data_IF_987000178536
#
_entry.id   IF_987000178536
#
_cell.length_a   1.000
_cell.length_b   1.000
_cell.length_c   1.000
_cell.angle_alpha   90.00
_cell.angle_beta   90.00
_cell.angle_gamma   90.00
#
_symmetry.space_group_name_H-M   'P 1'
#
loop_
_entity.id
_entity.type
_entity.pdbx_description
1 polymer ?
#
# COMPACT_ATOMS: atom_id res chain seq x y z
N UNK A 1 49.94 21.26 -13.80
CA UNK A 1 49.14 20.62 -13.13
C UNK A 1 47.70 20.44 -13.88
N UNK A 2 47.80 19.20 -14.09
CA UNK A 2 46.79 18.31 -14.82
C UNK A 2 45.36 18.28 -13.61
N UNK A 3 44.76 18.68 -14.57
CA UNK A 3 43.18 18.78 -13.91
C UNK A 3 42.05 17.66 -14.55
N UNK A 4 42.30 16.16 -13.88
CA UNK A 4 41.41 15.09 -13.68
C UNK A 4 39.96 15.52 -13.93
N UNK A 5 39.05 15.11 -15.04
CA UNK A 5 38.28 15.55 -15.18
C UNK A 5 36.97 14.18 -14.85
N UNK A 6 36.74 13.99 -13.58
CA UNK A 6 36.45 12.64 -13.05
C UNK A 6 34.38 12.64 -13.75
N UNK A 7 35.17 11.75 -15.05
CA UNK A 7 32.97 11.21 -15.09
C UNK A 7 32.81 10.83 -13.89
N UNK A 8 31.48 11.34 -13.76
CA UNK A 8 30.32 10.40 -12.76
C UNK A 8 29.29 9.44 -13.87
N UNK A 9 29.72 8.32 -13.82
CA UNK A 9 28.72 7.60 -14.44
C UNK A 9 27.86 7.21 -13.50
N UNK A 10 26.84 8.21 -13.73
CA UNK A 10 25.41 7.91 -13.43
C UNK A 10 24.71 5.93 -13.39
N UNK A 11 24.42 5.45 -12.30
CA UNK A 11 24.03 4.31 -12.70
C UNK A 11 22.83 4.33 -13.22
N UNK A 12 22.86 3.55 -14.66
CA UNK A 12 21.23 3.81 -15.18
C UNK A 12 20.25 3.48 -14.55
N UNK A 13 19.23 4.02 -14.83
CA UNK A 13 17.78 3.51 -14.59
C UNK A 13 17.67 2.20 -15.26
N UNK A 14 18.21 0.70 -15.12
CA UNK A 14 17.66 -0.40 -15.51
C UNK A 14 16.43 -0.84 -15.62
N UNK A 15 15.39 -0.41 -16.66
CA UNK A 15 14.23 -0.69 -17.06
C UNK A 15 14.45 -1.38 -18.03
N UNK A 16 13.69 -2.59 -18.03
CA UNK A 16 13.73 -4.09 -19.16
C UNK A 16 14.24 -3.55 -20.61
N UNK A 17 15.13 -4.15 -20.97
CA UNK A 17 15.56 -3.21 -22.15
C UNK A 17 14.59 -4.62 -22.79
N UNK A 18 13.55 -4.22 -23.92
CA UNK A 18 12.85 -4.65 -24.75
C UNK A 18 11.62 -4.90 -24.61
N UNK A 19 10.29 -5.20 -25.63
CA UNK A 19 9.03 -5.32 -25.89
C UNK A 19 8.39 -6.75 -25.32
N UNK A 20 7.74 -6.58 -25.02
CA UNK A 20 6.69 -7.99 -24.45
C UNK A 20 6.13 -8.57 -25.50
N UNK A 21 6.75 -9.65 -25.99
CA UNK A 21 6.43 -10.33 -27.47
C UNK A 21 5.14 -10.56 -27.39
N UNK A 22 4.14 -10.75 -29.05
CA UNK A 22 2.99 -11.27 -28.90
C UNK A 22 2.59 -12.17 -28.21
N UNK A 23 3.55 -13.44 -28.22
CA UNK A 23 3.28 -14.56 -27.45
C UNK A 23 3.02 -14.72 -25.81
N UNK A 24 4.18 -13.88 -25.60
CA UNK A 24 4.02 -13.83 -24.12
C UNK A 24 3.01 -13.18 -23.43
N UNK A 25 2.52 -12.14 -24.29
CA UNK A 25 1.29 -11.36 -24.05
C UNK A 25 0.09 -12.06 -23.69
N UNK A 26 0.10 -12.92 -24.84
CA UNK A 26 -0.90 -13.84 -25.04
C UNK A 26 -0.95 -14.38 -23.48
N UNK A 27 -0.11 -15.39 -23.69
CA UNK A 27 0.08 -16.33 -21.97
C UNK A 27 -0.10 -15.61 -20.97
N UNK A 28 0.65 -14.42 -20.66
CA UNK A 28 0.02 -13.65 -19.47
C UNK A 28 -1.30 -13.15 -19.40
N UNK A 29 -2.24 -13.02 -20.62
CA UNK A 29 -3.91 -12.85 -20.33
C UNK A 29 -4.54 -14.30 -20.47
N UNK A 30 -3.55 -14.88 -20.44
CA UNK A 30 -4.50 -16.21 -20.34
C UNK A 30 -3.99 -16.73 -18.96
N UNK A 31 -3.26 -16.15 -17.85
CA UNK A 31 -2.50 -16.30 -16.64
C UNK A 31 -3.77 -15.21 -15.74
N UNK A 32 -3.89 -14.20 -16.63
CA UNK A 32 -4.77 -12.90 -16.12
C UNK A 32 -6.13 -13.80 -15.59
N UNK A 33 -6.76 -14.24 -16.57
CA UNK A 33 -7.66 -15.10 -16.57
C UNK A 33 -7.83 -15.96 -15.12
N UNK A 34 -6.84 -16.79 -15.14
CA UNK A 34 -6.90 -17.87 -14.01
C UNK A 34 -6.36 -16.95 -12.86
N UNK A 35 -5.73 -16.07 -12.80
CA UNK A 35 -5.47 -15.25 -11.28
C UNK A 35 -6.76 -14.94 -10.66
N UNK A 36 -7.40 -13.95 -11.87
CA UNK A 36 -8.88 -13.17 -11.67
C UNK A 36 -10.10 -14.80 -11.14
N UNK A 37 -9.85 -15.58 -11.47
CA UNK A 37 -10.77 -16.62 -10.92
C UNK A 37 -10.21 -17.32 -9.57
N UNK A 38 -9.19 -17.35 -9.56
CA UNK A 38 -8.34 -17.92 -7.77
C UNK A 38 -8.61 -16.23 -6.82
N UNK A 39 -8.34 -15.09 -7.19
CA UNK A 39 -8.75 -14.10 -6.65
C UNK A 39 -10.24 -14.29 -5.82
N UNK A 40 -11.39 -14.36 -7.11
CA UNK A 40 -12.52 -14.58 -6.99
C UNK A 40 -12.29 -15.72 -5.34
N UNK A 41 -12.04 -16.70 -5.69
CA UNK A 41 -12.56 -17.77 -4.80
C UNK A 41 -11.59 -17.56 -3.60
N UNK A 42 -11.02 -16.41 -3.33
CA UNK A 42 -10.16 -16.40 -1.83
C UNK A 42 -10.91 -14.94 -1.53
N UNK A 43 -11.53 -14.85 -2.02
CA UNK A 43 -12.85 -13.62 -1.38
C UNK A 43 -14.23 -14.23 -1.29
N UNK A 44 -14.47 -15.18 -1.94
CA UNK A 44 -16.32 -15.52 -1.82
C UNK A 44 -16.48 -16.80 -1.04
N UNK A 45 -15.26 -17.71 -1.47
CA UNK A 45 -15.70 -18.79 -0.94
C UNK A 45 -16.19 -19.40 0.24
N UNK A 46 -16.80 -19.94 0.47
CA UNK A 46 -17.61 -19.96 2.34
C UNK A 46 -16.33 -20.81 3.08
N UNK A 47 -15.95 -21.80 2.19
CA UNK A 47 -15.12 -22.84 2.80
C UNK A 47 -13.13 -22.50 2.76
N UNK A 48 -13.30 -22.37 4.14
CA UNK A 48 -11.63 -22.31 4.45
C UNK A 48 -10.46 -22.97 3.82
N UNK A 49 -10.68 -24.05 3.51
CA UNK A 49 -9.75 -24.63 3.08
C UNK A 49 -9.99 -24.70 1.31
N UNK A 50 -10.31 -23.94 0.59
CA UNK A 50 -11.03 -23.70 -0.86
C UNK A 50 -9.92 -22.42 -0.43
N UNK A 51 -10.49 -21.11 0.22
CA UNK A 51 -9.32 -19.98 -0.09
C UNK A 51 -8.32 -20.31 0.39
N UNK A 52 -8.03 -21.05 1.29
CA UNK A 52 -6.03 -21.34 1.38
C UNK A 52 -5.31 -22.23 0.19
N UNK A 53 -6.49 -23.20 -0.60
CA UNK A 53 -6.11 -23.62 -1.73
C UNK A 53 -6.18 -22.70 -2.35
N UNK A 54 -7.10 -21.83 -2.98
CA UNK A 54 -6.73 -21.08 -3.83
C UNK A 54 -5.59 -19.48 -3.34
N UNK A 55 -5.61 -19.31 -2.68
CA UNK A 55 -4.64 -18.62 -2.38
C UNK A 55 -2.81 -19.12 -2.63
N UNK A 56 -2.76 -20.47 -2.47
CA UNK A 56 -1.65 -21.17 -2.89
C UNK A 56 -1.63 -21.05 -4.09
N UNK A 57 -2.61 -21.58 -4.63
CA UNK A 57 -2.29 -21.40 -6.05
C UNK A 57 -2.19 -20.17 -6.93
N UNK A 58 -2.93 -18.89 -6.26
CA UNK A 58 -2.57 -17.81 -6.94
C UNK A 58 -0.89 -17.26 -6.52
N UNK A 59 -0.34 -18.01 -5.49
CA UNK A 59 1.42 -17.53 -5.90
C UNK A 59 1.82 -18.28 -6.40
N UNK A 60 1.74 -19.70 -7.00
CA UNK A 60 1.92 -20.07 -7.94
C UNK A 60 2.00 -19.49 -8.95
N UNK A 61 0.84 -19.96 -9.86
CA UNK A 61 0.44 -19.03 -10.85
C UNK A 61 1.33 -17.65 -11.30
N UNK A 62 1.18 -16.78 -10.03
CA UNK A 62 1.49 -15.29 -9.91
C UNK A 62 3.02 -15.56 -10.33
N UNK A 63 4.00 -16.10 -9.57
CA UNK A 63 4.95 -16.63 -9.78
C UNK A 63 5.38 -16.76 -10.99
N UNK A 64 4.64 -18.06 -11.58
CA UNK A 64 4.78 -18.28 -13.25
C UNK A 64 4.49 -17.52 -14.35
N UNK A 65 3.68 -16.46 -13.79
CA UNK A 65 3.10 -15.65 -14.86
C UNK A 65 4.45 -14.36 -14.92
N UNK A 66 4.73 -14.10 -13.51
CA UNK A 66 6.30 -13.29 -13.56
C UNK A 66 7.33 -13.67 -13.94
N UNK A 67 7.83 -15.03 -14.23
CA UNK A 67 9.04 -15.52 -14.60
C UNK A 67 8.94 -15.12 -16.28
N UNK A 68 7.92 -14.73 -16.67
CA UNK A 68 8.23 -14.47 -18.29
C UNK A 68 8.80 -13.29 -18.64
N UNK A 69 9.87 -13.14 -19.69
CA UNK A 69 10.00 -11.90 -20.01
C UNK A 69 9.24 -11.21 -20.34
N UNK A 70 9.37 -9.35 -19.39
CA UNK A 70 9.36 -8.37 -19.96
C UNK A 70 7.76 -8.48 -19.41
N UNK A 71 7.49 -9.01 -18.13
CA UNK A 71 6.33 -9.46 -17.43
C UNK A 71 5.93 -8.08 -16.83
N UNK A 72 6.76 -7.19 -16.80
CA UNK A 72 6.68 -5.54 -15.74
C UNK A 72 6.16 -5.00 -16.50
N UNK A 73 5.98 -5.35 -17.70
CA UNK A 73 5.11 -4.40 -19.03
C UNK A 73 3.65 -4.76 -18.85
N UNK A 74 3.12 -5.84 -18.61
CA UNK A 74 1.71 -6.62 -18.46
C UNK A 74 1.04 -5.93 -16.98
N UNK A 75 0.42 -4.79 -17.13
CA UNK A 75 -0.39 -4.24 -15.76
C UNK A 75 -1.52 -4.93 -14.97
N UNK A 76 -1.79 -6.39 -15.29
CA UNK A 76 -2.90 -7.27 -15.18
C UNK A 76 -4.20 -5.95 -14.49
N UNK A 77 -4.40 -5.86 -15.09
CA UNK A 77 -5.73 -5.09 -14.86
C UNK A 77 -7.41 -5.56 -14.71
N UNK A 78 -7.20 -6.70 -15.24
CA UNK A 78 -8.45 -7.71 -14.86
C UNK A 78 -8.27 -9.05 -13.51
N UNK A 79 -7.62 -8.69 -12.92
CA UNK A 79 -7.61 -9.30 -11.45
C UNK A 79 -8.07 -8.26 -10.48
N UNK A 80 -9.51 -8.34 -10.04
CA UNK A 80 -10.07 -7.74 -9.22
C UNK A 80 -9.89 -8.44 -7.71
N UNK A 81 -9.43 -7.41 -6.64
CA UNK A 81 -9.06 -8.01 -5.43
C UNK A 81 -7.55 -8.43 -4.97
N UNK A 82 -6.58 -8.35 -6.35
CA UNK A 82 -5.27 -7.95 -6.27
C UNK A 82 -5.01 -7.02 -6.49
N UNK A 83 -4.27 -6.25 -5.56
CA UNK A 83 -3.56 -4.68 -5.58
C UNK A 83 -2.47 -4.64 -6.44
N UNK A 84 -2.03 -4.08 -7.61
CA UNK A 84 -0.90 -3.60 -7.94
C UNK A 84 -0.44 -2.53 -8.12
N UNK A 85 0.29 -2.02 -7.22
CA UNK A 85 0.83 -0.82 -7.27
C UNK A 85 2.19 -0.13 -8.17
N UNK A 86 2.43 1.20 -8.64
CA UNK A 86 3.56 1.21 -9.22
C UNK A 86 4.06 2.76 -8.80
N UNK A 87 5.30 2.90 -8.01
CA UNK A 87 6.00 4.65 -8.18
C UNK A 87 6.07 5.22 -9.37
N UNK A 88 5.59 6.38 -9.51
CA UNK A 88 5.85 7.30 -10.81
C UNK A 88 6.88 7.26 -11.57
N UNK A 89 7.78 6.42 -10.70
CA UNK A 89 9.13 6.30 -11.57
C UNK A 89 9.25 4.87 -12.21
N UNK A 90 8.16 4.30 -12.27
CA UNK A 90 7.90 2.69 -12.45
C UNK A 90 9.52 1.75 -12.34
N UNK A 91 9.76 2.30 -11.36
CA UNK A 91 11.36 1.47 -10.86
C UNK A 91 11.04 0.46 -10.38
N UNK A 92 10.30 0.04 -9.97
CA UNK A 92 9.04 -1.41 -9.46
C UNK A 92 7.70 -1.44 -8.95
N UNK A 93 6.97 -2.55 -8.81
CA UNK A 93 5.72 -2.23 -8.41
C UNK A 93 5.63 -3.76 -7.30
N UNK A 94 4.55 -3.18 -6.65
CA UNK A 94 3.85 -4.10 -5.48
C UNK A 94 2.69 -4.85 -5.47
N UNK A 95 2.43 -6.09 -5.31
CA UNK A 95 1.58 -7.22 -5.40
C UNK A 95 1.25 -7.49 -4.13
N UNK A 96 -0.19 -7.13 -3.52
CA UNK A 96 -0.91 -7.06 -2.22
C UNK A 96 -2.09 -7.55 -2.43
N UNK A 97 -2.77 -8.79 -1.27
CA UNK A 97 -4.17 -9.21 -1.16
C UNK A 97 -3.79 -9.61 -0.38
N UNK A 98 -5.08 -9.95 0.50
CA UNK A 98 -5.54 -10.37 1.99
C UNK A 98 -6.21 -11.68 1.84
N UNK A 99 -5.92 -12.08 3.07
CA UNK A 99 -6.77 -13.60 3.22
C UNK A 99 -7.39 -13.59 4.52
N UNK A 100 -9.03 -13.56 4.32
CA UNK A 100 -9.59 -14.27 5.62
C UNK A 100 -9.64 -15.37 6.20
N UNK A 101 -8.85 -15.18 7.36
CA UNK A 101 -8.48 -16.71 7.86
C UNK A 101 -9.71 -17.30 9.21
N UNK A 102 -10.01 -15.67 9.78
CA UNK A 102 -11.26 -15.68 11.07
C UNK A 102 -11.82 -14.61 11.03
N UNK A 103 -12.49 -14.11 12.35
CA UNK A 103 -13.19 -13.29 12.25
C UNK A 103 -12.38 -12.06 13.31
N UNK A 104 -11.18 -12.75 13.34
CA UNK A 104 -10.12 -11.85 14.23
C UNK A 104 -8.62 -11.67 13.60
N UNK A 105 -8.67 -13.13 12.20
CA UNK A 105 -7.57 -12.80 11.69
C UNK A 105 -7.70 -12.25 10.75
N UNK A 106 -6.77 -11.47 9.49
CA UNK A 106 -6.56 -11.82 8.52
C UNK A 106 -4.85 -12.29 8.07
N UNK A 107 -4.80 -12.11 6.95
CA UNK A 107 -3.00 -12.80 6.62
C UNK A 107 -3.25 -12.27 5.38
N UNK A 108 -1.63 -11.42 5.67
CA UNK A 108 -1.31 -10.67 4.10
C UNK A 108 -0.27 -11.25 3.19
N UNK A 109 -0.39 -11.10 1.84
CA UNK A 109 0.79 -11.91 0.97
C UNK A 109 0.78 -10.30 0.23
N UNK A 110 1.98 -10.43 -0.28
CA UNK A 110 2.54 -9.54 -1.79
C UNK A 110 4.00 -10.05 -1.75
N UNK A 111 4.20 -9.32 -3.26
CA UNK A 111 5.37 -9.66 -3.68
C UNK A 111 5.87 -7.94 -4.46
N UNK A 112 7.84 -7.77 -4.23
CA UNK A 112 8.18 -6.54 -4.98
C UNK A 112 8.78 -7.07 -6.09
N UNK A 113 8.31 -6.81 -7.25
CA UNK A 113 9.05 -7.06 -8.82
C UNK A 113 9.67 -5.45 -9.53
N UNK A 114 11.05 -5.89 -9.25
CA UNK A 114 11.55 -4.93 -9.62
C UNK A 114 11.14 -4.22 -11.37
N UNK A 115 11.89 -3.22 -11.98
CA UNK A 115 11.50 -3.63 -13.19
C UNK A 115 13.01 -3.80 -14.07
N UNK A 116 13.86 -4.90 -14.32
CA UNK A 116 15.19 -5.16 -14.35
C UNK A 116 15.01 -5.96 -15.53
N UNK A 117 16.03 -6.16 -16.23
CA UNK A 117 16.34 -7.22 -17.20
C UNK A 117 15.99 -8.54 -17.22
N UNK A 118 16.18 -8.97 -15.64
CA UNK A 118 15.82 -10.23 -15.29
C UNK A 118 14.62 -10.28 -14.54
N UNK A 119 13.90 -11.33 -14.26
CA UNK A 119 13.06 -11.33 -13.02
C UNK A 119 13.86 -11.47 -11.79
N UNK A 120 13.32 -10.14 -10.99
CA UNK A 120 13.94 -10.28 -9.70
C UNK A 120 12.41 -9.39 -9.10
N UNK A 121 12.00 -10.77 -7.91
CA UNK A 121 10.91 -11.06 -7.54
C UNK A 121 11.32 -11.25 -6.19
N UNK A 122 10.72 -10.42 -4.92
CA UNK A 122 11.11 -10.18 -3.74
C UNK A 122 9.81 -10.75 -2.80
N UNK A 123 9.77 -11.84 -2.19
CA UNK A 123 8.41 -11.98 -1.20
C UNK A 123 8.07 -11.02 -0.46
N UNK A 124 6.80 -10.71 -0.20
CA UNK A 124 6.69 -9.77 1.34
C UNK A 124 6.13 -11.21 2.07
N UNK A 125 7.17 -11.10 3.02
CA UNK A 125 6.36 -12.58 4.33
C UNK A 125 5.89 -11.88 5.78
N UNK A 126 4.52 -11.59 5.78
CA UNK A 126 3.58 -10.99 6.54
C UNK A 126 4.18 -12.17 8.20
N UNK A 127 4.43 -10.88 9.20
CA UNK A 127 4.88 -10.89 10.07
C UNK A 127 4.25 -10.29 11.18
N UNK A 128 2.90 -9.80 10.86
CA UNK A 128 2.32 -8.57 11.92
C UNK A 128 2.37 -8.70 12.91
N UNK A 129 1.86 -10.29 13.43
CA UNK A 129 1.69 -10.45 14.64
C UNK A 129 2.50 -10.55 15.30
N UNK A 130 4.04 -10.56 14.88
CA UNK A 130 5.27 -10.15 15.68
C UNK A 130 5.71 -8.90 16.06
N UNK A 131 4.42 -7.71 15.56
CA UNK A 131 4.64 -5.94 15.82
C UNK A 131 3.55 -5.80 16.78
N UNK A 132 2.95 -6.56 17.39
CA UNK A 132 2.01 -5.58 17.88
C UNK A 132 2.13 -4.93 18.87
N UNK A 133 3.06 -4.71 19.96
CA UNK A 133 3.30 -3.95 20.65
C UNK A 133 4.13 -2.25 19.99
N UNK A 134 4.87 -2.75 19.22
CA UNK A 134 5.11 -1.20 18.67
C UNK A 134 5.28 -1.14 16.96
N UNK A 135 3.97 -1.42 16.28
CA UNK A 135 4.69 -1.30 14.78
C UNK A 135 4.92 -0.19 14.98
N UNK A 136 4.86 1.05 15.18
CA UNK A 136 5.02 2.43 14.57
C UNK A 136 6.49 2.89 14.20
N UNK A 137 7.40 2.34 15.39
CA UNK A 137 8.55 2.40 15.10
C UNK A 137 9.50 1.24 14.98
N UNK A 138 9.33 0.14 14.25
CA UNK A 138 9.60 -0.52 13.75
C UNK A 138 9.97 -1.00 12.07
N UNK A 139 11.64 -0.94 12.31
CA UNK A 139 12.25 -1.23 11.06
C UNK A 139 12.51 -2.65 10.49
N UNK A 140 11.93 -2.60 9.35
CA UNK A 140 11.26 -4.12 9.17
C UNK A 140 11.69 -4.52 7.30
N UNK A 141 11.99 -5.60 7.25
CA UNK A 141 12.42 -6.71 6.19
C UNK A 141 11.25 -6.91 5.11
N UNK A 142 11.71 -7.55 3.83
CA UNK A 142 10.31 -8.10 3.29
C UNK A 142 10.26 -9.48 3.84
N UNK A 143 10.94 -10.46 4.66
CA UNK A 143 11.05 -11.39 5.29
C UNK A 143 10.25 -11.27 6.41
N UNK A 144 9.98 -10.32 6.98
CA UNK A 144 8.97 -9.83 8.39
C UNK A 144 8.52 -8.53 8.19
N UNK A 145 8.13 -8.57 6.95
CA UNK A 145 6.57 -7.12 6.46
C UNK A 145 5.50 -7.23 7.44
N UNK A 146 4.96 -5.99 7.86
CA UNK A 146 4.05 -5.93 8.85
C UNK A 146 2.62 -6.38 7.67
N UNK A 147 2.61 -6.51 6.88
CA UNK A 147 1.26 -7.45 6.52
C UNK A 147 0.74 -6.32 6.24
N UNK A 148 0.36 -5.54 4.65
CA UNK A 148 -1.08 -4.99 4.70
C UNK A 148 -1.38 -5.02 2.87
N UNK A 149 -2.54 -4.54 2.35
CA UNK A 149 -2.81 -4.46 1.54
C UNK A 149 -1.74 -2.99 0.50
N UNK A 150 -1.49 -2.21 0.23
CA UNK A 150 -1.09 -1.44 -0.74
C UNK A 150 -2.07 -0.83 -1.66
N UNK A 151 -3.06 0.26 -1.31
CA UNK A 151 -3.58 0.99 -2.56
C UNK A 151 -2.99 1.80 -2.98
N UNK A 152 -2.13 2.44 -2.62
CA UNK A 152 -0.91 3.53 -3.54
C UNK A 152 0.72 3.91 -3.16
N UNK A 153 1.25 4.22 -4.14
CA UNK A 153 2.25 4.10 -3.76
C UNK A 153 3.28 5.57 -4.23
N UNK A 154 3.66 6.62 -3.80
CA UNK A 154 4.20 7.73 -4.13
C UNK A 154 5.50 8.27 -3.88
N UNK A 155 5.86 9.07 -4.46
CA UNK A 155 7.58 9.34 -4.39
C UNK A 155 7.82 10.10 -3.22
N UNK A 156 8.88 9.52 -2.29
CA UNK A 156 8.97 10.39 -0.72
C UNK A 156 9.90 11.36 -1.02
N UNK A 157 10.52 11.26 -2.05
CA UNK A 157 12.04 12.29 -2.22
C UNK A 157 13.25 11.17 -1.38
N UNK A 158 14.52 12.00 -1.20
CA UNK A 158 15.63 10.96 -0.58
C UNK A 158 15.96 11.49 0.79
N UNK A 159 16.35 10.51 1.75
CA UNK A 159 16.78 10.73 2.99
C UNK A 159 18.72 10.43 2.90
N UNK A 160 19.43 11.33 3.64
CA UNK A 160 20.83 10.87 3.50
C UNK A 160 21.12 10.41 2.12
N UNK A 161 21.08 10.85 1.30
CA UNK A 161 21.15 10.52 -0.61
C UNK A 161 20.74 9.24 -0.94
N UNK A 162 19.48 8.88 -0.19
CA UNK A 162 18.86 7.51 -0.78
C UNK A 162 17.32 7.71 -0.66
N UNK A 163 17.05 7.73 -2.14
CA UNK A 163 15.37 8.00 -2.12
C UNK A 163 14.68 6.86 -1.51
N UNK A 164 13.43 7.27 -1.25
CA UNK A 164 12.35 6.43 -0.46
C UNK A 164 10.98 6.95 -1.03
N UNK A 165 10.08 5.91 -0.82
CA UNK A 165 8.71 6.40 -1.10
C UNK A 165 7.86 5.60 -0.13
N UNK A 166 6.76 6.08 -0.39
CA UNK A 166 5.87 6.09 0.59
C UNK A 166 4.60 5.26 -0.01
N UNK A 167 4.60 4.27 0.97
CA UNK A 167 3.50 3.26 0.87
C UNK A 167 2.36 3.17 1.49
N UNK A 168 1.06 3.27 0.62
CA UNK A 168 -0.14 3.69 1.52
C UNK A 168 -1.17 2.28 1.71
N UNK A 169 -0.93 1.74 2.94
CA UNK A 169 -1.51 0.47 3.01
C UNK A 169 -3.56 0.48 3.67
N UNK A 170 -3.29 -0.67 3.35
CA UNK A 170 -4.73 -1.03 4.54
C UNK A 170 -4.77 -2.42 4.80
N UNK A 171 -5.43 -2.45 6.25
CA UNK A 171 -5.09 -4.01 6.94
C UNK A 171 -6.70 -4.20 7.31
N UNK A 172 -7.59 -4.91 6.84
CA UNK A 172 -9.43 -5.07 7.29
C UNK A 172 -9.38 -5.42 8.82
N UNK A 173 -7.75 -5.50 9.36
CA UNK A 173 -7.43 -5.62 10.85
C UNK A 173 -8.87 -6.94 11.60
N UNK A 174 -9.72 -6.65 12.15
CA UNK A 174 -10.62 -7.29 13.24
C UNK A 174 -11.91 -7.28 12.70
N UNK A 175 -13.11 -8.14 13.17
CA UNK A 175 -14.19 -7.63 12.76
C UNK A 175 -14.93 -6.10 12.84
N UNK A 176 -14.45 -5.13 13.73
CA UNK A 176 -14.99 -4.03 14.17
C UNK A 176 -13.99 -2.89 13.77
N UNK A 177 -12.65 -3.18 13.44
CA UNK A 177 -11.73 -2.04 13.23
C UNK A 177 -11.50 -2.48 11.96
N UNK A 178 -10.67 -1.41 11.22
CA UNK A 178 -9.71 -1.52 10.12
C UNK A 178 -8.66 -0.27 10.25
N UNK A 179 -7.73 -0.81 9.36
CA UNK A 179 -6.35 -0.09 9.34
C UNK A 179 -6.03 0.71 8.15
N UNK A 180 -5.55 2.23 8.12
CA UNK A 180 -4.88 2.52 6.92
C UNK A 180 -3.11 2.88 7.61
N UNK A 181 -2.32 3.28 6.64
CA UNK A 181 -0.99 2.54 6.81
C UNK A 181 -0.17 3.73 6.47
N UNK A 182 0.47 4.60 6.73
CA UNK A 182 1.57 4.99 6.04
C UNK A 182 2.87 4.56 6.53
N UNK A 183 3.67 3.82 5.33
CA UNK A 183 4.44 3.07 5.78
C UNK A 183 5.91 3.66 4.47
N UNK A 184 7.31 3.87 4.68
CA UNK A 184 8.12 3.75 3.98
C UNK A 184 8.85 3.11 3.37
N UNK A 185 9.20 3.03 2.11
CA UNK A 185 9.53 1.70 1.50
C UNK A 185 10.96 2.61 1.45
N UNK A 186 12.22 2.06 1.33
CA UNK A 186 13.82 2.62 1.27
C UNK A 186 14.27 0.99 0.79
N UNK A 187 15.17 1.39 -0.12
CA UNK A 187 16.78 0.14 -0.43
C UNK A 187 17.69 0.32 -0.18
N UNK A 188 18.09 -0.75 0.89
CA UNK A 188 19.65 -0.87 1.61
C UNK A 188 20.61 -0.98 0.33
N UNK A 189 21.76 -0.61 1.05
CA UNK A 189 22.88 -0.82 0.07
C UNK A 189 23.22 -2.21 -0.92
N UNK A 190 22.45 -3.16 -0.31
CA UNK A 190 22.19 -4.37 -1.22
C UNK A 190 21.23 -4.44 -2.03
N UNK A 191 20.47 -3.39 -2.16
CA UNK A 191 19.58 -3.58 -2.77
C UNK A 191 17.92 -4.12 -2.25
N UNK A 192 17.97 -4.05 -0.98
CA UNK A 192 16.69 -4.84 -0.68
C UNK A 192 16.07 -3.66 0.03
N UNK A 193 14.60 -4.20 -0.27
CA UNK A 193 13.23 -3.47 0.63
C UNK A 193 13.97 -3.34 2.12
N UNK A 194 13.39 -2.24 2.68
CA UNK A 194 13.48 -2.20 4.13
C UNK A 194 12.12 -1.28 4.02
N UNK A 195 10.95 -1.56 5.14
CA UNK A 195 10.12 -0.79 5.19
C UNK A 195 10.33 -0.19 6.70
N UNK A 196 9.33 1.42 6.72
CA UNK A 196 9.86 2.11 7.91
C UNK A 196 10.77 2.88 8.52
N UNK A 197 11.35 3.92 7.53
CA UNK A 197 12.30 4.72 7.33
C UNK A 197 11.86 5.65 8.96
N UNK A 198 12.51 5.86 9.97
CA UNK A 198 11.94 6.83 10.60
C UNK A 198 12.07 8.54 10.23
N UNK A 199 10.83 9.23 9.73
CA UNK A 199 11.22 10.50 9.03
C UNK A 199 10.30 10.74 9.46
N UNK A 200 9.19 10.65 10.19
CA UNK A 200 7.82 10.87 10.51
C UNK A 200 7.74 11.58 12.20
N UNK A 201 7.87 13.03 12.57
CA UNK A 201 7.47 13.60 13.43
C UNK A 201 6.20 14.36 13.88
N UNK A 202 5.60 13.55 14.96
CA UNK A 202 4.38 13.75 14.72
C UNK A 202 3.78 13.88 15.93
N UNK A 203 2.28 13.96 16.98
CA UNK A 203 1.81 14.55 17.98
C UNK A 203 0.80 13.83 18.78
N UNK A 204 0.98 13.71 20.03
CA UNK A 204 -0.26 12.98 20.62
C UNK A 204 -1.22 13.98 21.07
N UNK A 205 -2.50 13.36 21.20
CA UNK A 205 -3.56 14.43 22.14
C UNK A 205 -3.08 15.13 23.32
N UNK A 206 -2.23 14.73 23.79
CA UNK A 206 -1.54 15.95 24.92
C UNK A 206 -0.42 16.41 24.53
N UNK A 207 -0.38 17.00 23.26
CA UNK A 207 0.39 17.74 22.33
C UNK A 207 2.07 17.42 23.16
N UNK A 208 2.18 16.07 23.19
CA UNK A 208 4.13 15.65 23.22
C UNK A 208 4.44 15.34 21.61
N UNK A 209 5.71 15.75 21.39
CA UNK A 209 5.96 15.14 20.17
C UNK A 209 6.67 14.03 20.22
N UNK A 210 6.36 13.21 18.92
CA UNK A 210 6.75 11.82 18.68
C UNK A 210 8.06 12.12 17.42
N UNK A 211 9.36 12.07 17.79
CA UNK A 211 10.01 12.24 16.74
C UNK A 211 10.67 11.12 15.99
N UNK A 212 10.53 10.69 14.91
CA UNK A 212 11.41 9.65 14.10
C UNK A 212 10.47 8.55 14.20
N UNK A 213 8.89 8.69 14.16
CA UNK A 213 8.27 7.05 13.42
C UNK A 213 8.90 6.91 12.52
N UNK A 214 7.99 5.21 12.35
CA UNK A 214 8.78 4.65 10.81
C UNK A 214 7.64 5.04 9.95
N UNK A 215 6.59 4.90 10.96
CA UNK A 215 4.91 4.88 10.14
C UNK A 215 3.83 5.63 10.90
N UNK A 216 2.68 5.93 9.84
CA UNK A 216 1.42 5.90 10.89
C UNK A 216 0.36 5.30 10.67
N UNK A 217 -0.51 4.33 11.45
CA UNK A 217 -1.51 3.62 11.48
C UNK A 217 -2.44 4.05 12.21
N UNK A 218 -3.34 4.28 11.45
CA UNK A 218 -5.06 4.74 11.57
C UNK A 218 -5.65 3.50 11.74
N UNK A 219 -5.96 3.51 13.28
CA UNK A 219 -7.33 2.42 13.14
C UNK A 219 -8.70 3.15 13.38
N UNK A 220 -9.66 2.45 12.84
CA UNK A 220 -10.51 3.37 13.02
C UNK A 220 -12.21 2.32 12.85
N UNK A 221 -12.72 2.16 13.15
CA UNK A 221 -14.29 1.34 13.58
C UNK A 221 -14.86 1.25 11.74
N UNK A 222 -15.01 0.01 11.78
CA UNK A 222 -14.85 -0.63 10.26
C UNK A 222 -16.38 0.05 9.42
N UNK A 223 -17.18 0.68 10.47
CA UNK A 223 -18.32 1.49 9.45
C UNK A 223 -18.24 2.57 9.03
N UNK A 224 -17.03 3.23 9.21
CA UNK A 224 -16.40 4.38 8.86
C UNK A 224 -15.57 4.19 7.54
N UNK A 225 -15.36 5.66 6.55
CA UNK A 225 -14.08 5.75 5.98
C UNK A 225 -13.51 6.97 7.08
N UNK A 226 -11.92 6.57 6.66
CA UNK A 226 -11.01 7.75 7.14
C UNK A 226 -10.17 7.92 5.85
N UNK A 227 -9.74 9.21 5.54
CA UNK A 227 -9.00 9.47 4.39
C UNK A 227 -6.68 9.17 5.34
N UNK A 228 -6.44 8.62 4.02
CA UNK A 228 -5.21 9.02 4.33
C UNK A 228 -4.04 8.58 2.52
N UNK A 229 -3.64 9.97 2.43
CA UNK A 229 -3.36 10.22 0.62
C UNK A 229 -1.82 10.90 0.96
N UNK A 230 -1.43 11.03 0.18
CA UNK A 230 -0.61 12.44 -0.38
C UNK A 230 -1.58 13.51 -1.48
N UNK A 231 -1.52 14.46 -1.16
CA UNK A 231 -2.32 15.46 -1.61
C UNK A 231 -1.30 16.42 -2.49
N UNK A 232 -1.28 16.80 -3.70
CA UNK A 232 -0.04 17.87 -4.64
C UNK A 232 -0.40 18.93 -4.47
N UNK A 233 -1.53 19.15 -4.05
CA UNK A 233 -1.95 20.75 -4.23
C UNK A 233 -1.59 20.93 -2.47
N UNK A 234 -1.50 20.26 -1.89
CA UNK A 234 -1.21 20.53 0.00
C UNK A 234 0.58 20.21 -0.15
N UNK A 235 1.10 19.51 -1.10
CA UNK A 235 1.95 19.31 -1.01
C UNK A 235 3.19 18.35 0.11
N UNK A 236 1.52 17.71 0.31
CA UNK A 236 1.95 16.68 1.84
C UNK A 236 0.72 15.26 2.03
N UNK A 237 1.32 14.77 2.57
CA UNK A 237 0.40 13.76 3.43
C UNK A 237 -0.36 13.98 4.22
N UNK A 238 -2.04 14.16 3.67
CA UNK A 238 -3.33 14.01 4.09
C UNK A 238 -3.71 13.35 5.07
N UNK A 239 -4.34 13.38 6.74
CA UNK A 239 -5.12 12.05 7.33
C UNK A 239 -6.20 12.91 8.08
N UNK A 240 -6.98 12.04 8.27
CA UNK A 240 -8.04 12.13 9.26
C UNK A 240 -7.93 12.36 10.64
N UNK A 241 -8.29 13.28 11.45
CA UNK A 241 -7.98 13.31 13.14
C UNK A 241 -9.00 12.03 13.35
N UNK A 242 -8.87 11.27 14.03
CA UNK A 242 -9.44 10.39 14.93
C UNK A 242 -9.93 10.49 16.34
N UNK A 243 -10.87 10.28 16.27
CA UNK A 243 -11.71 10.96 18.26
C UNK A 243 -12.51 9.47 18.43
N UNK A 244 -11.99 8.72 19.51
CA UNK A 244 -12.39 7.97 20.51
C UNK A 244 -14.21 7.96 20.72
N UNK A 245 -15.07 7.18 19.85
CA UNK A 245 -16.35 7.20 20.58
C UNK A 245 -16.58 5.79 21.44
N UNK A 246 -18.13 5.72 21.85
CA UNK A 246 -18.15 4.60 22.59
C UNK A 246 -18.81 3.24 21.72
N UNK A 247 -18.64 2.34 21.33
CA UNK A 247 -18.72 1.01 20.61
C UNK A 247 -20.41 1.16 20.81
N UNK A 248 -20.67 0.62 19.60
CA UNK A 248 -22.30 0.27 19.54
C UNK A 248 -22.99 -1.12 19.21
N UNK A 249 -21.73 -2.13 19.49
CA UNK A 249 -21.69 -3.46 19.10
C UNK A 249 -21.11 -4.49 20.20
N UNK A 250 -20.55 -3.57 21.39
CA UNK A 250 -19.86 -4.33 22.68
C UNK A 250 -18.28 -4.37 22.61
N UNK A 251 -17.95 -3.83 21.29
CA UNK A 251 -16.29 -3.61 21.11
C UNK A 251 -15.85 -3.04 21.58
N UNK A 252 -16.36 -2.40 22.42
CA UNK A 252 -15.92 -0.94 23.09
C UNK A 252 -15.34 -0.15 22.43
N UNK A 253 -14.86 1.02 23.34
CA UNK A 253 -14.80 2.47 22.41
C UNK A 253 -13.63 2.30 20.77
N UNK A 254 -14.21 3.13 19.84
CA UNK A 254 -13.63 2.75 18.09
C UNK A 254 -13.44 4.40 18.38
N UNK A 255 -11.92 3.90 17.41
CA UNK A 255 -11.84 5.45 16.94
C UNK A 255 -12.65 6.13 15.61
N UNK A 256 -13.15 7.00 15.36
CA UNK A 256 -14.17 7.68 14.00
C UNK A 256 -13.81 9.02 13.82
N UNK A 257 -13.84 9.19 12.70
CA UNK A 257 -12.98 10.59 11.97
C UNK A 257 -14.23 11.26 12.35
N UNK A 258 -13.23 12.93 12.76
CA UNK A 258 -14.50 14.06 13.10
C UNK A 258 -14.36 14.93 12.08
N UNK A 259 -13.87 14.90 11.20
CA UNK A 259 -13.75 15.34 9.56
C UNK A 259 -12.85 17.09 9.46
N UNK A 260 -12.28 16.71 10.64
CA UNK A 260 -10.50 17.73 10.26
C UNK A 260 -9.19 16.73 10.21
N UNK A 261 -8.65 17.05 9.54
CA UNK A 261 -7.32 16.49 8.99
C UNK A 261 -6.05 17.06 9.42
N UNK A 262 -4.50 16.55 9.38
CA UNK A 262 -4.06 16.29 10.00
C UNK A 262 -3.08 16.55 8.59
N UNK A 263 -2.16 17.49 8.64
CA UNK A 263 -1.08 17.43 7.09
C UNK A 263 0.54 17.47 7.78
N UNK A 264 1.06 16.33 7.01
CA UNK A 264 2.39 15.81 6.95
C UNK A 264 3.09 16.76 5.89
N UNK A 265 4.36 17.98 6.31
CA UNK A 265 5.11 18.02 5.56
C UNK A 265 5.95 17.81 5.46
N UNK A 266 6.97 17.94 4.74
CA UNK A 266 8.66 17.70 4.75
C UNK A 266 9.19 19.39 4.99
N UNK A 267 9.78 19.20 6.04
CA UNK A 267 10.79 20.30 6.35
C UNK A 267 12.28 19.91 5.90
N UNK A 268 12.88 21.19 6.43
CA UNK A 268 14.45 21.77 5.87
C UNK A 268 15.39 20.43 6.65
N UNK A 269 15.13 19.86 7.81
CA UNK A 269 15.88 18.74 8.65
C UNK A 269 15.92 17.09 7.59
N UNK A 270 14.86 17.19 6.94
CA UNK A 270 14.41 16.17 5.65
C UNK A 270 13.47 15.05 6.30
N UNK A 271 12.62 15.19 7.49
CA UNK A 271 11.98 14.92 8.32
C UNK A 271 10.54 15.37 8.10
N UNK A 272 9.01 14.61 8.01
CA UNK A 272 8.30 15.00 7.59
C UNK A 272 7.09 15.43 8.98
N UNK A 273 7.19 16.43 9.39
CA UNK A 273 6.11 17.10 10.67
C UNK A 273 4.98 17.14 10.46
N UNK A 274 4.38 16.77 11.42
CA UNK A 274 2.64 16.88 11.21
C UNK A 274 2.46 18.60 11.97
N UNK A 275 1.93 18.69 10.89
CA UNK A 275 0.94 20.45 11.22
C UNK A 275 -0.43 19.78 11.35
N UNK A 276 -1.25 20.22 12.23
CA UNK A 276 -2.48 20.39 12.56
C UNK A 276 -3.65 21.47 11.78
N UNK A 277 -3.90 21.05 10.59
CA UNK A 277 -4.35 21.78 9.54
C UNK A 277 -5.94 22.02 10.46
N UNK A 278 -6.46 23.14 11.47
CA UNK A 278 -7.33 23.77 11.79
C UNK A 278 -7.89 24.39 9.81
N UNK A 279 -8.32 23.49 9.29
CA UNK A 279 -9.32 24.15 7.74
C UNK A 279 -10.29 25.17 8.35
N UNK A 280 -9.71 26.82 8.14
CA UNK A 280 -10.38 27.73 8.00
C UNK A 280 -10.21 28.44 6.52
N UNK A 281 -10.14 26.69 5.82
CA UNK A 281 -9.96 26.66 4.25
C UNK A 281 -11.68 26.43 3.77
N UNK A 282 -12.57 28.07 3.22
CA UNK A 282 -13.78 27.53 2.90
C UNK A 282 -13.23 27.17 1.69
N UNK A 283 -13.37 26.41 0.92
CA UNK A 283 -13.69 25.71 -0.62
C UNK A 283 -14.41 26.53 -1.30
N UNK A 284 -14.05 27.13 -2.42
CA UNK A 284 -15.49 27.81 -2.72
C UNK A 284 -16.01 26.64 -4.20
N UNK A 285 -15.62 25.37 -4.15
CA UNK A 285 -16.21 24.34 -4.64
C UNK A 285 -16.20 23.23 -3.62
N UNK A 286 -17.30 22.76 -3.33
CA UNK A 286 -16.79 21.23 -2.07
C UNK A 286 -15.64 20.57 -3.12
N UNK A 287 -14.89 20.16 -2.30
CA UNK A 287 -13.76 18.94 -2.65
C UNK A 287 -14.57 17.81 -3.71
N UNK A 288 -14.75 17.75 -4.80
CA UNK A 288 -15.16 16.66 -5.54
C UNK A 288 -13.78 15.92 -5.59
N UNK A 289 -13.71 14.85 -4.83
CA UNK A 289 -13.00 13.53 -5.46
C UNK A 289 -13.41 13.56 -6.38
N UNK A 290 -12.30 13.39 -7.08
CA UNK A 290 -12.14 13.31 -8.96
C UNK A 290 -12.42 11.97 -8.70
N UNK A 291 -12.87 11.45 -8.91
CA UNK A 291 -13.17 9.78 -8.67
C UNK A 291 -12.31 9.31 -9.74
N UNK A 292 -10.86 8.62 -9.51
CA UNK A 292 -10.56 8.10 -10.26
C UNK A 292 -11.64 7.12 -11.11
N UNK A 293 -11.96 6.64 -12.57
CA UNK A 293 -13.34 6.00 -12.71
C UNK A 293 -13.85 4.80 -11.90
N UNK A 294 -14.12 4.93 -10.97
CA UNK A 294 -14.71 3.52 -10.38
C UNK A 294 -15.22 2.52 -11.31
N UNK A 295 -14.88 1.41 -11.51
CA UNK A 295 -15.02 0.49 -12.30
C UNK A 295 -16.00 -0.57 -11.69
N UNK A 296 -16.95 0.19 -10.67
CA UNK A 296 -17.37 -0.56 -9.30
C UNK A 296 -16.49 -1.32 -8.59
N UNK A 297 -15.56 -0.71 -8.40
CA UNK A 297 -14.68 -1.77 -7.29
C UNK A 297 -13.90 -0.83 -6.56
N UNK A 298 -13.85 -1.26 -4.65
CA UNK A 298 -12.79 -0.60 -3.62
C UNK A 298 -12.19 -0.29 -3.66
N UNK A 299 -11.33 0.29 -2.26
CA UNK A 299 -9.66 0.55 -2.28
C UNK A 299 -9.25 -0.05 -2.56
N UNK A 300 -8.87 -1.68 -2.34
CA UNK A 300 -8.17 -3.16 -2.93
C UNK A 300 -8.57 -3.34 -3.80
N UNK A 301 -9.64 -3.08 -5.03
CA UNK A 301 -9.81 -3.60 -6.46
C UNK A 301 -11.39 -5.02 -6.31
N UNK A 302 -11.91 -4.74 -5.72
CA UNK A 302 -13.13 -5.81 -5.08
C UNK A 302 -14.39 -4.78 -5.63
N UNK A 303 -14.88 -5.94 -7.06
CA UNK A 303 -15.98 -5.50 -7.42
C UNK A 303 -17.12 -5.48 -6.59
N UNK A 304 -18.14 -4.81 -6.58
CA UNK A 304 -20.03 -5.16 -5.92
C UNK A 304 -20.53 -6.02 -7.55
N UNK A 305 -21.40 -6.53 -6.86
CA UNK A 305 -22.54 -6.50 -7.29
C UNK A 305 -23.57 -5.57 -7.61
N UNK A 306 -24.01 -4.94 -8.73
CA UNK A 306 -24.97 -3.87 -8.16
C UNK A 306 -26.18 -4.46 -7.00
N UNK A 307 -26.85 -3.85 -6.28
CA UNK A 307 -27.73 -4.69 -5.79
C UNK A 307 -29.12 -4.25 -6.62
N UNK A 308 -29.43 -5.20 -6.66
CA UNK A 308 -30.65 -5.19 -7.48
C UNK A 308 -31.85 -4.55 -6.64
N UNK A 309 -32.58 -3.54 -6.71
CA UNK A 309 -33.43 -2.68 -5.64
C UNK A 309 -34.36 -3.71 -6.23
N UNK A 310 -34.54 -4.28 -4.89
CA UNK A 310 -36.15 -5.04 -4.87
C UNK A 310 -37.01 -3.90 -4.37
N UNK A 311 -38.01 -3.30 -4.93
CA UNK A 311 -39.02 -2.18 -5.41
C UNK A 311 -40.41 -3.51 -4.02
N UNK A 312 -40.69 -2.92 -3.51
CA UNK A 312 -41.81 -2.81 -2.97
C UNK A 312 -42.57 -1.60 -2.53
#
# INVERSE_FOLDING_TARGET
MFFLLLVFAAPGLFAQTGRLSGEDRAALAAAEGRLAALVETIYTDSSEVDRFTACRDLIKELVTALDRPHSFEYAFDEVPGLSIQYPEDRSFRIFTWELFVDRETYRHYGALQRNTAELELIPLVDRGESWLENPENAVVKADNWLGYVVYDIEGGGSYRGRPYYFVFGYDSYDTYRRRKILDVLSFDSAGKPVFGLPIFDTYTDNNLLLEGRARLILTYGAEATVALRFDPELGGVVFENLVMMPGNHGEGPVSMPDGSYHLLRLEEDGRWHEEEQIFTHKYEEAPREVPKPSEGRDIIGRGGKPKSGGGR
#
